data_IF_865949695727
#
_entry.id   IF_865949695727
#
_cell.length_a   1.000
_cell.length_b   1.000
_cell.length_c   1.000
_cell.angle_alpha   90.00
_cell.angle_beta   90.00
_cell.angle_gamma   90.00
#
_symmetry.space_group_name_H-M   'P 1'
#
loop_
_entity.id
_entity.type
_entity.pdbx_description
1 polymer ?
#
# COMPACT_ATOMS: atom_id res chain seq x y z
N UNK A 1 -19.36 1.42 1.90
CA UNK A 1 -19.27 1.21 0.42
C UNK A 1 -17.47 1.12 0.44
N UNK A 2 -16.91 -0.12 -0.05
CA UNK A 2 -15.78 -0.31 -0.55
C UNK A 2 -15.08 0.32 -1.08
N UNK A 3 -14.26 1.28 -0.67
CA UNK A 3 -13.30 2.32 -1.57
C UNK A 3 -11.94 1.90 -1.78
N UNK A 4 -11.21 1.01 -1.62
CA UNK A 4 -10.15 -0.13 -2.08
C UNK A 4 -9.86 -1.06 -3.12
N UNK A 5 -11.20 -1.38 -3.96
CA UNK A 5 -11.69 -1.95 -5.13
C UNK A 5 -11.22 -1.13 -6.13
N UNK A 6 -11.14 -1.97 -7.59
CA UNK A 6 -11.78 -0.94 -8.66
C UNK A 6 -10.99 -1.69 -9.85
N UNK A 7 -11.08 -1.16 -11.37
CA UNK A 7 -11.17 -2.02 -12.15
C UNK A 7 -12.18 -2.47 -12.37
N UNK A 8 -12.31 -3.47 -13.90
CA UNK A 8 -13.41 -4.39 -14.08
C UNK A 8 -12.43 -6.00 -14.36
N UNK A 9 -12.19 -5.77 -15.46
CA UNK A 9 -11.34 -7.18 -16.00
C UNK A 9 -10.14 -7.24 -15.26
N UNK A 10 -9.34 -6.06 -15.70
CA UNK A 10 -8.45 -5.93 -14.52
C UNK A 10 -8.94 -5.43 -13.67
N UNK A 11 -8.86 -6.35 -12.06
CA UNK A 11 -9.12 -5.54 -11.04
C UNK A 11 -7.84 -5.31 -9.79
N UNK A 12 -7.59 -4.51 -8.78
CA UNK A 12 -7.20 -4.16 -7.67
C UNK A 12 -7.80 -4.11 -6.33
N UNK A 13 -7.44 -4.43 -5.81
CA UNK A 13 -7.94 -4.33 -4.36
C UNK A 13 -6.17 -4.23 -3.48
N UNK A 14 -6.55 -2.61 -2.68
CA UNK A 14 -5.40 -2.15 -1.95
C UNK A 14 -5.47 -2.67 -0.74
N UNK A 15 -4.40 -2.80 0.35
CA UNK A 15 -4.79 -3.34 1.78
C UNK A 15 -3.48 -2.71 2.59
N UNK A 16 -4.15 -3.05 3.53
CA UNK A 16 -3.02 -2.43 4.76
C UNK A 16 -2.76 -0.73 5.05
N UNK A 17 -2.11 -0.46 5.99
CA UNK A 17 -2.12 0.85 6.80
C UNK A 17 -0.39 1.17 7.01
N UNK A 18 -0.16 2.69 6.92
CA UNK A 18 0.93 2.92 6.86
C UNK A 18 1.65 2.59 8.23
N UNK A 19 1.17 2.54 9.11
CA UNK A 19 1.66 2.24 10.68
C UNK A 19 1.57 0.64 10.90
N UNK A 20 0.66 0.13 10.26
CA UNK A 20 0.36 -1.79 10.28
C UNK A 20 1.81 -2.35 10.06
N UNK A 21 1.33 -3.70 9.70
CA UNK A 21 3.01 -5.08 9.17
C UNK A 21 2.81 -4.44 8.08
N UNK A 22 1.80 -4.06 7.40
CA UNK A 22 2.52 -4.08 5.65
C UNK A 22 1.38 -3.44 4.98
N UNK A 23 1.99 -3.21 3.60
CA UNK A 23 0.66 -2.25 2.68
C UNK A 23 1.16 -3.39 1.36
N UNK A 24 -0.39 -4.03 0.82
CA UNK A 24 -0.06 -4.81 -0.40
C UNK A 24 -1.38 -4.56 -1.14
N UNK A 25 -1.29 -5.28 -2.29
CA UNK A 25 -2.21 -5.05 -3.44
C UNK A 25 -2.90 -6.90 -4.08
N UNK A 26 -3.89 -6.86 -3.87
CA UNK A 26 -3.62 -8.12 -4.77
C UNK A 26 -4.38 -8.10 -5.88
N UNK A 27 -3.83 -8.18 -7.31
CA UNK A 27 -4.24 -8.17 -8.82
C UNK A 27 -4.65 -9.51 -9.18
N UNK A 28 -6.46 -9.17 -9.51
CA UNK A 28 -7.66 -10.36 -10.62
C UNK A 28 -7.04 -9.61 -11.82
N UNK A 29 -7.68 -10.75 -12.67
CA UNK A 29 -7.72 -10.85 -14.25
C UNK A 29 -6.11 -10.30 -14.66
N UNK A 30 -5.12 -10.63 -14.38
CA UNK A 30 -3.73 -10.58 -15.18
C UNK A 30 -3.89 -11.73 -16.17
N UNK A 31 -3.45 -11.92 -17.50
CA UNK A 31 -3.54 -13.26 -17.58
C UNK A 31 -2.10 -13.99 -17.63
N UNK A 32 -2.74 -15.49 -17.84
CA UNK A 32 -1.78 -16.52 -17.73
C UNK A 32 -0.38 -16.51 -18.70
N UNK A 33 1.24 -16.64 -18.27
CA UNK A 33 2.08 -16.99 -19.37
C UNK A 33 2.49 -15.34 -19.54
N UNK A 34 2.73 -14.56 -18.82
CA UNK A 34 3.42 -13.30 -18.77
C UNK A 34 4.32 -13.49 -18.37
N UNK A 35 5.85 -13.29 -18.30
CA UNK A 35 6.96 -13.09 -17.42
C UNK A 35 7.14 -12.08 -16.43
N UNK A 36 6.75 -12.65 -15.00
CA UNK A 36 6.72 -11.19 -14.03
C UNK A 36 7.51 -11.84 -13.12
N UNK A 37 8.55 -11.03 -12.51
CA UNK A 37 9.17 -11.13 -11.28
C UNK A 37 9.05 -10.15 -10.55
N UNK A 38 9.81 -10.12 -8.95
CA UNK A 38 9.38 -8.37 -8.52
C UNK A 38 10.52 -7.34 -9.14
N UNK A 39 11.35 -7.67 -9.69
CA UNK A 39 12.48 -6.45 -9.68
C UNK A 39 11.48 -5.69 -11.31
N UNK A 40 10.43 -6.36 -11.71
CA UNK A 40 9.63 -5.46 -12.47
C UNK A 40 8.63 -4.55 -12.21
N UNK A 41 8.57 -4.95 -11.28
CA UNK A 41 7.67 -4.25 -10.22
C UNK A 41 8.19 -3.25 -9.42
N UNK A 42 9.31 -3.33 -8.50
CA UNK A 42 10.47 -3.02 -7.96
C UNK A 42 10.64 -1.45 -8.57
N UNK A 43 10.94 -1.61 -9.65
CA UNK A 43 11.63 -0.59 -10.51
C UNK A 43 10.62 0.37 -10.34
N UNK A 44 9.65 0.44 -10.18
CA UNK A 44 8.31 1.23 -10.31
C UNK A 44 8.08 1.77 -8.90
N UNK A 45 8.32 1.20 -7.54
CA UNK A 45 8.00 1.47 -6.32
C UNK A 45 9.13 2.23 -5.94
N UNK A 46 10.95 1.80 -6.75
CA UNK A 46 11.82 3.05 -5.95
C UNK A 46 11.58 4.52 -7.02
N UNK A 47 10.86 4.57 -7.98
CA UNK A 47 10.33 5.74 -8.45
C UNK A 47 9.40 6.66 -7.07
N UNK A 48 8.70 6.07 -6.41
CA UNK A 48 7.89 6.55 -5.67
C UNK A 48 8.49 6.31 -4.09
N UNK A 49 9.08 5.59 -3.72
CA UNK A 49 9.65 5.80 -2.69
C UNK A 49 10.33 6.66 -1.87
N UNK A 50 9.66 7.39 -0.56
CA UNK A 50 10.65 8.29 0.76
C UNK A 50 11.76 9.16 0.15
N UNK A 51 12.11 10.09 0.41
CA UNK A 51 13.67 10.33 -0.32
C UNK A 51 14.41 10.78 -1.60
N UNK A 52 13.07 10.91 -2.52
CA UNK A 52 13.20 11.61 -3.43
C UNK A 52 13.84 12.82 -3.73
N UNK A 53 13.43 13.73 -2.66
CA UNK A 53 13.81 15.11 -2.80
C UNK A 53 13.72 16.04 -1.64
N UNK A 54 14.58 16.98 -1.43
CA UNK A 54 14.22 17.36 -0.08
C UNK A 54 13.01 17.68 0.43
N UNK A 55 12.00 17.78 0.03
CA UNK A 55 10.42 18.11 0.39
C UNK A 55 9.72 17.00 0.21
N UNK A 56 10.03 15.75 0.60
CA UNK A 56 9.92 14.68 0.87
C UNK A 56 9.63 14.09 1.99
N UNK A 57 8.99 13.24 2.61
CA UNK A 57 9.11 12.98 3.69
C UNK A 57 10.63 11.99 4.26
N UNK A 58 11.50 12.27 5.70
CA UNK A 58 12.18 11.82 5.65
C UNK A 58 12.08 10.05 6.14
N UNK A 59 10.89 9.27 6.57
CA UNK A 59 11.16 8.36 6.56
C UNK A 59 12.03 7.40 5.25
N UNK A 60 12.80 6.28 5.87
CA UNK A 60 13.33 5.30 5.06
C UNK A 60 13.00 3.98 5.21
N UNK A 61 12.16 3.82 4.13
CA UNK A 61 11.68 2.82 3.29
C UNK A 61 12.76 2.09 2.38
N UNK A 62 12.86 0.78 2.54
CA UNK A 62 13.36 0.37 0.83
C UNK A 62 12.20 0.16 0.47
N UNK A 63 11.22 -0.67 0.14
CA UNK A 63 9.93 -0.67 -0.22
C UNK A 63 10.07 -1.60 -0.84
N UNK A 64 10.99 -2.71 -0.33
CA UNK A 64 10.86 -4.12 -0.91
C UNK A 64 9.88 -4.89 -1.13
N UNK A 65 9.21 -4.54 -2.60
CA UNK A 65 8.32 -5.50 -2.25
C UNK A 65 8.11 -7.16 -2.84
N UNK A 66 7.48 -8.12 -2.20
CA UNK A 66 7.54 -9.15 -1.74
C UNK A 66 6.03 -10.24 -3.21
N UNK A 67 6.22 -11.03 -4.08
CA UNK A 67 5.11 -11.55 -4.68
C UNK A 67 4.93 -12.59 -3.77
N UNK A 68 3.44 -13.08 -3.42
CA UNK A 68 3.09 -14.12 -2.38
C UNK A 68 2.51 -15.19 -3.18
N UNK A 69 1.51 -14.41 -4.60
CA UNK A 69 0.72 -15.80 -4.88
C UNK A 69 0.55 -15.36 -6.50
N UNK A 70 0.68 -16.28 -7.09
CA UNK A 70 -0.23 -15.77 -8.65
C UNK A 70 1.01 -15.89 -9.97
N UNK A 71 2.50 -16.17 -9.35
CA UNK A 71 3.52 -16.19 -10.39
C UNK A 71 4.20 -17.66 -10.03
N UNK A 72 4.48 -18.53 -10.86
CA UNK A 72 5.11 -20.54 -11.09
C UNK A 72 5.95 -19.68 -12.13
N UNK A 73 7.29 -20.41 -11.82
CA UNK A 73 8.54 -20.39 -12.92
C UNK A 73 8.87 -18.67 -13.39
N UNK A 74 8.24 -17.90 -12.87
CA UNK A 74 8.64 -16.04 -13.63
C UNK A 74 7.67 -16.18 -14.41
N UNK A 75 6.73 -16.46 -14.52
CA UNK A 75 5.22 -16.56 -15.50
C UNK A 75 4.11 -16.34 -14.56
N UNK A 76 3.11 -15.39 -14.76
CA UNK A 76 1.68 -15.44 -13.84
C UNK A 76 0.93 -16.81 -14.72
N UNK A 77 0.94 -17.18 -13.26
CA UNK A 77 -0.75 -18.31 -13.45
C UNK A 77 -2.33 -17.87 -13.74
N UNK A 78 -2.60 -16.72 -14.01
CA UNK A 78 -3.88 -16.44 -14.09
C UNK A 78 -4.52 -16.25 -13.31
N UNK A 79 -4.43 -16.39 -12.20
CA UNK A 79 -4.75 -17.00 -10.41
C UNK A 79 -4.59 -15.20 -10.09
N UNK A 80 -5.15 -14.83 -9.11
CA UNK A 80 -4.64 -13.51 -8.41
C UNK A 80 -3.38 -13.71 -7.64
N UNK A 81 -2.82 -12.37 -8.01
CA UNK A 81 -1.44 -11.89 -7.69
C UNK A 81 -1.47 -11.27 -6.58
N UNK A 82 -0.63 -11.53 -5.35
CA UNK A 82 -0.65 -11.02 -4.01
C UNK A 82 0.56 -10.11 -4.02
N UNK A 83 0.27 -9.06 -3.88
CA UNK A 83 1.64 -8.46 -3.51
C UNK A 83 2.46 -8.04 -2.25
N UNK A 84 2.93 -7.85 -1.64
CA UNK A 84 3.34 -6.81 -0.01
C UNK A 84 4.48 -5.99 0.33
N UNK A 85 4.57 -5.26 1.05
CA UNK A 85 5.75 -4.33 1.11
C UNK A 85 5.53 -4.60 2.90
N UNK A 86 6.86 -5.03 3.53
CA UNK A 86 6.44 -5.01 4.69
C UNK A 86 7.43 -3.57 5.29
N UNK A 87 6.12 -2.66 6.50
CA UNK A 87 6.39 -1.50 7.03
C UNK A 87 7.54 -2.24 8.26
N UNK A 88 8.92 -0.94 7.32
CA UNK A 88 10.07 -1.16 8.78
C UNK A 88 10.68 0.04 9.60
N UNK A 89 10.25 1.20 9.31
CA UNK A 89 10.64 1.96 9.83
C UNK A 89 9.34 3.06 10.42
N UNK A 90 8.09 2.48 11.69
CA UNK A 90 7.37 2.88 12.08
C UNK A 90 7.52 3.43 13.39
N UNK A 91 7.15 4.83 13.37
CA UNK A 91 7.06 5.25 14.83
C UNK A 91 5.79 5.39 15.78
N UNK A 92 5.48 4.47 15.93
CA UNK A 92 3.83 4.31 16.93
C UNK A 92 3.85 5.14 17.86
N UNK A 93 4.64 5.50 18.85
CA UNK A 93 4.46 6.01 19.99
C UNK A 93 4.29 7.25 20.02
N UNK A 94 4.82 8.46 18.36
CA UNK A 94 4.85 9.79 18.05
C UNK A 94 3.55 10.26 17.90
N UNK A 95 2.03 9.36 18.18
CA UNK A 95 1.05 9.44 17.63
C UNK A 95 0.21 9.38 18.97
N UNK A 96 0.68 9.16 20.48
CA UNK A 96 -0.36 9.49 21.53
C UNK A 96 -1.01 10.52 21.51
N UNK A 97 -0.69 11.47 21.71
CA UNK A 97 -1.52 12.81 21.88
C UNK A 97 -2.48 13.15 20.60
N UNK A 98 -2.24 12.37 19.69
CA UNK A 98 -2.94 12.63 18.25
C UNK A 98 -4.47 11.63 18.21
N UNK A 99 -4.50 10.95 19.34
CA UNK A 99 -5.62 9.88 19.86
C UNK A 99 -7.01 10.92 19.99
N UNK A 100 -6.54 11.93 20.72
CA UNK A 100 -7.76 12.44 21.21
C UNK A 100 -8.09 14.20 20.40
N UNK A 101 -7.81 14.33 19.26
CA UNK A 101 -8.14 15.27 18.27
C UNK A 101 -8.45 15.14 17.14
N UNK A 102 -8.76 15.43 16.22
CA UNK A 102 -8.70 15.51 14.95
C UNK A 102 -7.87 16.27 13.96
N UNK A 103 -6.84 15.73 13.18
CA UNK A 103 -5.84 16.51 13.01
C UNK A 103 -6.58 17.36 11.30
N UNK A 104 -6.10 18.78 11.30
CA UNK A 104 -6.31 19.49 9.96
C UNK A 104 -5.78 18.54 8.57
N UNK A 105 -6.44 18.51 7.77
CA UNK A 105 -5.78 18.12 7.02
C UNK A 105 -5.37 16.40 6.65
N UNK A 106 -5.92 15.69 7.41
CA UNK A 106 -6.22 14.21 7.51
C UNK A 106 -7.55 14.01 8.00
N UNK A 107 -7.81 12.67 7.17
CA UNK A 107 -9.14 12.11 7.09
C UNK A 107 -9.65 11.60 8.40
N UNK A 108 -9.34 12.01 9.59
CA UNK A 108 -9.69 11.54 10.61
C UNK A 108 -10.80 11.65 11.19
N UNK A 109 -11.54 12.12 11.01
CA UNK A 109 -13.08 12.45 11.18
C UNK A 109 -13.83 12.21 10.41
N UNK A 110 -13.54 11.90 8.68
CA UNK A 110 -13.89 11.19 7.97
C UNK A 110 -14.42 9.97 8.55
N UNK A 111 -13.01 8.99 9.18
CA UNK A 111 -12.64 7.87 9.46
C UNK A 111 -13.92 7.49 10.54
N UNK A 112 -13.62 7.91 11.74
CA UNK A 112 -15.06 7.93 12.76
C UNK A 112 -15.77 8.29 12.43
N UNK A 113 -16.47 8.72 11.48
CA UNK A 113 -18.05 9.11 11.23
C UNK A 113 -18.47 7.70 10.27
N UNK A 114 -17.33 7.21 9.52
CA UNK A 114 -17.68 6.26 8.75
C UNK A 114 -17.69 5.43 9.22
N UNK A 115 -16.69 4.78 9.94
CA UNK A 115 -16.19 2.98 10.57
C UNK A 115 -16.58 2.90 12.46
N UNK A 116 -17.08 4.15 12.51
CA UNK A 116 -16.86 4.23 14.18
C UNK A 116 -15.60 4.46 14.65
N UNK A 117 -14.32 4.26 14.57
CA UNK A 117 -13.12 3.91 15.07
C UNK A 117 -12.27 4.75 14.10
N UNK A 118 -11.08 4.97 14.32
CA UNK A 118 -9.69 5.15 13.56
C UNK A 118 -8.56 4.73 13.83
N UNK A 119 -7.74 4.16 13.18
CA UNK A 119 -6.26 3.94 13.68
C UNK A 119 -5.67 5.79 13.64
N UNK A 120 -5.38 5.76 14.43
CA UNK A 120 -4.87 7.47 14.66
C UNK A 120 -3.07 7.34 14.63
N UNK A 121 -2.39 6.56 14.22
CA UNK A 121 -0.97 6.11 14.11
C UNK A 121 -0.73 6.61 12.56
N UNK A 122 -0.02 7.55 12.72
CA UNK A 122 0.17 8.05 11.21
C UNK A 122 -1.18 8.72 10.36
N UNK A 123 -1.64 8.32 9.31
CA UNK A 123 -2.63 8.51 8.46
C UNK A 123 -3.46 6.97 8.04
N UNK A 124 -2.70 5.96 8.55
CA UNK A 124 -4.00 4.40 8.20
C UNK A 124 -3.86 4.57 7.07
N UNK A 125 -4.89 3.57 6.71
CA UNK A 125 -5.40 3.70 5.02
C UNK A 125 -5.62 5.22 4.06
N UNK A 126 -5.91 6.25 5.07
CA UNK A 126 -5.71 7.25 4.42
C UNK A 126 -4.30 8.04 3.53
N UNK A 127 -3.29 7.28 4.43
CA UNK A 127 -1.57 7.96 4.22
C UNK A 127 -1.43 7.75 2.57
N UNK A 128 -0.51 8.75 2.48
CA UNK A 128 0.33 8.89 1.08
C UNK A 128 0.84 8.11 0.87
N UNK A 129 1.40 6.33 1.82
CA UNK A 129 2.35 5.31 1.69
C UNK A 129 1.13 3.86 1.43
N UNK A 130 -0.34 4.55 1.27
CA UNK A 130 -0.97 3.25 0.59
C UNK A 130 -0.97 3.26 -0.76
N UNK A 131 -0.53 4.16 -1.85
CA UNK A 131 -0.16 4.14 -3.63
C UNK A 131 1.19 3.01 -3.70
N UNK A 132 1.50 2.49 -2.49
CA UNK A 132 2.35 1.34 -2.88
C UNK A 132 1.45 0.38 -3.43
N UNK A 133 0.90 0.30 -3.09
CA UNK A 133 -0.63 -1.04 -3.00
C UNK A 133 -0.96 -0.84 -5.21
N UNK A 134 -0.80 0.61 -5.25
CA UNK A 134 -1.42 1.12 -6.36
C UNK A 134 -0.73 1.12 -7.67
N UNK A 135 0.94 1.58 -7.12
CA UNK A 135 2.22 1.32 -8.14
C UNK A 135 2.48 0.09 -8.34
N UNK A 136 2.62 -1.09 -7.46
CA UNK A 136 2.94 -2.58 -7.33
C UNK A 136 1.37 -2.78 -8.42
N UNK A 137 0.26 -2.67 -8.17
CA UNK A 137 -0.64 -3.03 -8.97
C UNK A 137 -0.55 -2.65 -10.32
N UNK A 138 -0.30 -1.30 -10.95
CA UNK A 138 -0.16 -0.47 -11.88
C UNK A 138 0.80 -1.13 -12.76
N UNK A 139 1.93 -1.59 -11.94
CA UNK A 139 3.13 -2.08 -12.61
C UNK A 139 2.93 -3.26 -12.93
#
# INVERSE_FOLDING_TARGET
>A
MAGSSFGNLFRITTWGESHGKGIGVVVDGCPAGLSLCEEDIQKFLDRRKPGQSKFTTQRRESDTVEILSGVFEGKTTGTPISMMVWNKDQHSADYSEIASYYRPGHADFCFDEKYGFRDYRGGGRSSGRETIGRVAGGA
#
